data_IF_642440672433
#
_entry.id   IF_642440672433
#
_cell.length_a   1.000
_cell.length_b   1.000
_cell.length_c   1.000
_cell.angle_alpha   90.00
_cell.angle_beta   90.00
_cell.angle_gamma   90.00
#
_symmetry.space_group_name_H-M   'P 1'
#
loop_
_entity.id
_entity.type
_entity.pdbx_description
1 polymer ?
#
# COMPACT_ATOMS: atom_id res chain seq x y z
N UNK A 1 -28.21 -28.33 -38.27
CA UNK A 1 -28.35 -26.93 -38.07
C UNK A 1 -27.76 -26.45 -36.47
N UNK A 2 -29.06 -27.49 -35.54
CA UNK A 2 -29.35 -27.19 -34.35
C UNK A 2 -28.03 -27.46 -33.35
N UNK A 3 -27.52 -28.52 -33.30
CA UNK A 3 -25.80 -28.78 -33.43
C UNK A 3 -25.38 -27.56 -32.82
N UNK A 4 -24.79 -27.09 -34.44
CA UNK A 4 -23.99 -26.26 -34.66
C UNK A 4 -24.11 -24.67 -33.65
N UNK A 5 -25.64 -24.50 -33.63
CA UNK A 5 -26.15 -23.43 -32.50
C UNK A 5 -25.56 -23.32 -31.44
N UNK A 6 -26.15 -24.82 -30.60
CA UNK A 6 -25.76 -25.34 -29.54
C UNK A 6 -24.08 -25.00 -29.15
N UNK A 7 -23.29 -25.64 -29.68
CA UNK A 7 -22.02 -25.49 -29.80
C UNK A 7 -21.40 -23.67 -29.52
N UNK A 8 -22.30 -23.29 -29.95
CA UNK A 8 -22.00 -21.36 -30.16
C UNK A 8 -22.38 -20.82 -29.51
N UNK A 9 -23.78 -21.06 -28.48
CA UNK A 9 -23.61 -20.73 -27.52
C UNK A 9 -23.24 -21.62 -26.21
N UNK A 10 -23.14 -22.55 -25.67
CA UNK A 10 -21.36 -23.03 -25.10
C UNK A 10 -20.44 -22.75 -25.54
N UNK A 11 -20.26 -22.45 -26.58
CA UNK A 11 -19.01 -21.36 -26.52
C UNK A 11 -19.31 -19.86 -25.82
N UNK A 12 -19.65 -18.93 -26.00
CA UNK A 12 -20.32 -17.92 -25.95
C UNK A 12 -20.46 -17.89 -24.31
N UNK A 13 -21.21 -18.93 -23.56
CA UNK A 13 -21.54 -19.41 -22.39
C UNK A 13 -19.99 -19.34 -21.65
N UNK A 14 -19.53 -20.48 -22.21
CA UNK A 14 -17.55 -20.31 -21.58
C UNK A 14 -16.71 -19.26 -21.74
N UNK A 15 -16.94 -18.47 -22.53
CA UNK A 15 -16.45 -17.14 -22.88
C UNK A 15 -16.62 -16.36 -21.77
N UNK A 16 -17.72 -16.13 -21.72
CA UNK A 16 -18.67 -15.35 -20.39
C UNK A 16 -18.27 -15.59 -19.00
N UNK A 17 -18.10 -16.77 -18.85
CA UNK A 17 -18.00 -17.67 -17.55
C UNK A 17 -16.31 -17.15 -17.55
N UNK A 18 -15.61 -17.48 -18.49
CA UNK A 18 -13.74 -17.69 -18.39
C UNK A 18 -13.92 -15.72 -17.96
N UNK A 19 -14.82 -14.96 -18.60
CA UNK A 19 -14.17 -13.23 -18.67
C UNK A 19 -15.13 -13.00 -17.12
N UNK A 20 -15.65 -13.87 -16.25
CA UNK A 20 -16.33 -12.97 -15.25
C UNK A 20 -15.70 -13.56 -13.87
N UNK A 21 -14.98 -14.78 -13.66
CA UNK A 21 -13.81 -15.13 -13.09
C UNK A 21 -12.83 -14.34 -13.24
N UNK A 22 -12.32 -14.16 -14.73
CA UNK A 22 -11.27 -13.07 -14.63
C UNK A 22 -11.02 -11.55 -14.23
N UNK A 23 -12.55 -11.40 -13.63
CA UNK A 23 -12.85 -9.91 -13.45
C UNK A 23 -13.00 -10.20 -12.14
N UNK A 24 -13.33 -11.07 -11.49
CA UNK A 24 -13.20 -11.26 -9.74
C UNK A 24 -12.03 -11.28 -9.50
N UNK A 25 -11.68 -12.33 -9.62
CA UNK A 25 -10.09 -12.63 -9.43
C UNK A 25 -8.77 -11.47 -9.83
N UNK A 26 -9.54 -10.30 -10.82
CA UNK A 26 -8.66 -8.94 -10.81
C UNK A 26 -9.49 -8.67 -9.69
N UNK A 27 -10.14 -7.70 -9.15
CA UNK A 27 -10.92 -7.13 -8.22
C UNK A 27 -10.35 -7.78 -6.72
N UNK A 28 -10.77 -9.00 -6.60
CA UNK A 28 -10.32 -10.06 -5.63
C UNK A 28 -8.41 -9.62 -4.68
N UNK A 29 -7.81 -9.54 -6.44
CA UNK A 29 -6.25 -9.53 -6.10
C UNK A 29 -5.93 -7.92 -5.83
N UNK A 30 -6.54 -7.00 -6.49
CA UNK A 30 -6.92 -5.42 -6.25
C UNK A 30 -7.33 -5.11 -4.74
N UNK A 31 -8.09 -6.01 -4.61
CA UNK A 31 -8.77 -5.63 -2.92
C UNK A 31 -7.66 -6.04 -1.81
N UNK A 32 -7.15 -6.98 -2.60
CA UNK A 32 -5.89 -7.48 -1.27
C UNK A 32 -4.83 -6.77 -1.02
N UNK A 33 -4.35 -6.19 -2.28
CA UNK A 33 -3.13 -5.25 -2.13
C UNK A 33 -3.61 -3.74 -1.19
N UNK A 34 -4.66 -3.07 -1.61
CA UNK A 34 -5.15 -1.86 -1.30
C UNK A 34 -5.40 -2.35 0.22
N UNK A 35 -5.90 -3.54 1.11
CA UNK A 35 -6.18 -3.44 2.10
C UNK A 35 -4.45 -3.32 2.90
N UNK A 36 -4.12 -4.05 2.17
CA UNK A 36 -2.12 -4.39 2.57
C UNK A 36 -1.59 -3.18 2.54
N UNK A 37 -1.73 -1.79 1.72
CA UNK A 37 -1.26 -0.72 1.68
C UNK A 37 -1.81 0.22 2.94
N UNK A 38 -2.99 -0.27 2.83
CA UNK A 38 -4.11 0.42 4.29
C UNK A 38 -3.48 0.22 5.27
N UNK A 39 -2.96 -0.97 5.86
CA UNK A 39 -2.21 -1.31 7.08
C UNK A 39 -1.30 -1.23 7.49
N UNK A 40 -0.10 -1.03 6.38
CA UNK A 40 0.80 -0.46 6.45
C UNK A 40 1.17 0.67 6.45
N UNK A 41 0.03 1.75 5.71
CA UNK A 41 0.15 3.48 6.09
C UNK A 41 -0.26 3.71 7.10
N UNK A 42 -1.16 2.94 7.70
CA UNK A 42 -1.92 3.02 9.30
C UNK A 42 -0.38 2.40 10.46
N UNK A 43 -0.21 1.73 10.08
CA UNK A 43 0.97 1.37 10.98
C UNK A 43 2.04 2.81 10.87
N UNK A 44 3.08 3.11 9.53
CA UNK A 44 3.55 4.20 9.96
C UNK A 44 3.20 5.55 10.31
N UNK A 45 2.04 5.63 9.95
CA UNK A 45 1.31 6.96 10.49
C UNK A 45 1.17 6.93 12.31
N UNK A 46 0.66 5.89 12.85
CA UNK A 46 1.11 5.87 14.02
C UNK A 46 2.47 5.28 14.68
N UNK A 47 3.54 5.08 13.95
CA UNK A 47 4.68 4.99 14.09
C UNK A 47 5.36 6.47 14.16
N UNK A 48 5.09 7.60 13.10
CA UNK A 48 5.25 9.01 13.31
C UNK A 48 4.71 9.75 14.33
N UNK A 49 3.78 9.10 14.55
CA UNK A 49 2.97 9.91 16.22
C UNK A 49 3.88 9.70 17.25
N UNK A 50 4.65 8.29 17.28
CA UNK A 50 4.78 7.86 18.15
C UNK A 50 6.37 8.70 18.30
N UNK A 51 6.91 8.69 17.52
CA UNK A 51 8.17 9.50 16.96
C UNK A 51 7.74 10.65 17.80
N UNK A 52 6.84 11.84 16.82
CA UNK A 52 6.65 12.83 17.43
C UNK A 52 6.33 13.33 19.08
N UNK A 53 5.74 12.42 19.48
CA UNK A 53 5.23 12.61 20.86
C UNK A 53 6.84 12.03 21.78
N UNK A 54 8.06 11.03 21.24
CA UNK A 54 8.77 10.86 21.40
C UNK A 54 10.21 12.30 21.81
N UNK A 55 10.68 12.90 20.64
CA UNK A 55 10.95 14.11 20.23
C UNK A 55 10.15 15.33 21.01
N UNK A 56 8.58 15.29 21.25
CA UNK A 56 7.98 16.27 22.02
C UNK A 56 8.50 16.24 23.41
N UNK A 57 9.05 14.88 23.84
CA UNK A 57 9.38 14.86 25.60
C UNK A 57 11.05 14.86 25.69
N UNK A 58 11.54 15.35 24.91
CA UNK A 58 12.89 15.72 24.98
C UNK A 58 12.90 16.84 25.44
N UNK A 59 13.71 16.95 26.74
CA UNK A 59 14.01 17.81 27.80
C UNK A 59 15.27 19.04 27.30
N UNK A 60 15.71 19.89 28.15
CA UNK A 60 16.52 20.46 27.65
C UNK A 60 17.79 20.08 27.75
N UNK A 61 18.83 20.96 27.06
CA UNK A 61 19.58 20.18 26.90
C UNK A 61 20.48 20.09 28.37
N UNK A 62 21.20 18.97 28.65
CA UNK A 62 21.65 18.80 30.33
C UNK A 62 23.22 19.42 30.15
N UNK A 63 23.69 19.93 31.62
CA UNK A 63 24.65 20.86 31.67
C UNK A 63 25.83 20.23 32.33
N UNK A 64 26.09 19.00 32.38
CA UNK A 64 26.87 17.59 32.81
C UNK A 64 26.82 16.83 31.32
N UNK A 65 28.28 16.19 31.60
CA UNK A 65 28.44 15.36 30.65
C UNK A 65 27.97 14.40 30.37
N UNK A 66 27.65 13.44 31.37
CA UNK A 66 26.71 12.36 31.18
C UNK A 66 25.62 12.50 30.49
N UNK A 67 24.92 13.58 30.97
CA UNK A 67 23.56 14.25 30.23
C UNK A 67 23.56 13.93 29.02
N UNK A 68 25.04 15.06 28.42
CA UNK A 68 24.98 15.34 27.39
C UNK A 68 25.37 13.96 26.39
N UNK A 69 26.76 13.11 27.09
CA UNK A 69 26.36 11.32 26.31
C UNK A 69 25.27 10.74 26.32
N UNK A 70 24.10 10.78 26.97
CA UNK A 70 23.13 10.18 26.65
C UNK A 70 22.13 10.86 25.84
N UNK A 71 22.23 12.09 25.92
CA UNK A 71 21.43 12.53 24.90
C UNK A 71 21.65 12.49 23.39
N UNK A 72 23.07 12.71 23.54
CA UNK A 72 23.73 12.08 22.32
C UNK A 72 23.53 10.77 21.47
N UNK A 73 23.29 9.68 22.51
CA UNK A 73 23.03 7.90 22.29
C UNK A 73 22.01 8.22 21.97
N UNK A 74 21.03 8.67 22.72
CA UNK A 74 19.22 8.13 22.20
C UNK A 74 19.27 9.27 20.75
N UNK A 75 19.84 10.58 20.64
CA UNK A 75 20.06 11.04 19.32
C UNK A 75 20.38 10.35 18.00
N UNK A 76 21.44 9.79 17.72
CA UNK A 76 22.18 8.35 17.28
C UNK A 76 20.85 7.24 16.59
N UNK A 77 20.29 6.93 18.32
CA UNK A 77 19.87 5.36 18.20
C UNK A 77 18.38 6.20 16.95
N UNK A 78 17.53 7.44 17.58
CA UNK A 78 16.64 8.14 16.77
C UNK A 78 16.85 8.20 15.54
N UNK A 79 17.86 8.42 15.03
CA UNK A 79 18.35 8.57 13.46
C UNK A 79 18.71 7.39 12.81
N UNK A 80 18.99 6.27 13.75
CA UNK A 80 19.11 4.87 12.77
C UNK A 80 17.81 4.62 12.19
N UNK A 81 16.83 4.79 13.23
CA UNK A 81 15.11 4.06 13.45
C UNK A 81 14.93 5.24 12.08
N UNK A 82 14.56 6.48 11.88
CA UNK A 82 14.51 6.73 10.57
C UNK A 82 14.94 6.64 9.71
N UNK A 83 16.46 6.20 9.55
CA UNK A 83 16.80 6.07 8.17
C UNK A 83 16.52 4.45 8.12
N UNK A 84 16.01 3.48 8.83
CA UNK A 84 15.43 2.31 8.65
C UNK A 84 14.09 2.58 8.21
N UNK A 85 13.03 3.02 8.79
CA UNK A 85 12.02 3.50 8.41
C UNK A 85 12.19 3.99 6.91
N UNK A 86 12.90 4.65 6.33
CA UNK A 86 13.14 5.05 5.24
C UNK A 86 12.39 4.46 4.06
N UNK A 87 13.29 3.63 3.49
CA UNK A 87 12.89 2.78 2.56
C UNK A 87 11.64 2.06 3.01
N UNK A 88 11.12 1.84 3.64
CA UNK A 88 9.49 1.14 3.86
C UNK A 88 8.39 2.99 3.60
N UNK A 89 8.52 4.03 4.21
CA UNK A 89 7.54 4.87 3.59
C UNK A 89 7.74 5.34 2.30
N UNK A 90 8.97 5.23 1.49
CA UNK A 90 9.19 5.73 0.33
C UNK A 90 8.17 4.53 -0.64
N UNK A 91 8.61 3.18 -0.11
CA UNK A 91 7.47 2.58 -0.97
C UNK A 91 6.53 2.40 -0.35
N UNK A 92 5.87 2.33 0.07
CA UNK A 92 4.50 2.71 0.49
C UNK A 92 3.69 4.18 -0.12
N UNK A 93 4.56 5.23 -0.48
CA UNK A 93 4.16 6.42 -0.86
C UNK A 93 4.59 6.22 -2.12
N UNK A 94 4.94 5.25 -2.99
CA UNK A 94 5.42 4.86 -4.29
C UNK A 94 4.22 3.61 -5.06
N UNK A 95 3.80 2.72 -3.89
CA UNK A 95 2.60 1.58 -4.14
C UNK A 95 1.29 2.41 -4.12
N UNK A 96 0.97 4.17 -3.52
CA UNK A 96 0.21 4.46 -2.81
C UNK A 96 -0.49 4.95 -4.38
N UNK A 97 0.70 5.41 -5.31
CA UNK A 97 1.01 6.59 -6.58
C UNK A 97 0.29 5.20 -7.43
N UNK A 98 0.94 4.68 -7.21
CA UNK A 98 0.59 3.44 -8.78
C UNK A 98 -0.70 2.96 -8.81
N UNK A 99 -0.94 2.32 -7.31
CA UNK A 99 -2.68 2.09 -7.26
C UNK A 99 -3.43 3.33 -7.40
N UNK A 100 -3.55 4.35 -7.23
CA UNK A 100 -4.54 5.43 -7.63
C UNK A 100 -3.91 5.77 -9.01
N UNK A 101 -2.68 5.72 -10.08
CA UNK A 101 -2.94 5.71 -11.67
C UNK A 101 -3.63 4.44 -11.93
N UNK A 102 -3.76 3.36 -11.43
CA UNK A 102 -4.14 1.93 -12.10
C UNK A 102 -5.83 2.26 -11.69
N UNK A 103 -6.26 2.98 -10.74
CA UNK A 103 -7.71 2.71 -10.64
C UNK A 103 -8.14 3.94 -11.65
N UNK A 104 -7.54 5.19 -12.19
CA UNK A 104 -7.70 5.87 -13.01
C UNK A 104 -8.01 5.29 -14.89
N UNK A 105 -7.29 4.12 -14.65
CA UNK A 105 -6.74 3.72 -16.09
C UNK A 105 -7.99 2.46 -16.07
N UNK A 106 -8.33 1.05 -15.14
CA UNK A 106 -9.75 0.70 -15.04
C UNK A 106 -10.67 1.10 -15.55
N UNK A 107 -11.51 2.37 -15.09
CA UNK A 107 -12.42 3.28 -15.03
C UNK A 107 -12.28 3.83 -16.99
N UNK A 108 -11.68 3.96 -17.51
CA UNK A 108 -11.30 4.13 -19.16
C UNK A 108 -11.52 2.63 -19.52
N UNK A 109 -11.50 1.34 -19.26
CA UNK A 109 -11.05 0.07 -19.96
C UNK A 109 -12.52 -0.23 -19.98
N UNK A 110 -13.11 -0.21 -19.60
CA UNK A 110 -14.83 -0.65 -19.23
C UNK A 110 -15.90 0.07 -20.33
N UNK A 111 -15.38 1.23 -20.92
CA UNK A 111 -16.35 1.54 -21.64
C UNK A 111 -15.67 1.84 -23.16
N UNK A 112 -14.89 0.42 -23.48
CA UNK A 112 -14.66 0.38 -25.13
C UNK A 112 -14.43 -0.91 -25.62
N UNK A 113 -16.43 -1.80 -24.44
CA UNK A 113 -16.32 -2.66 -25.07
C UNK A 113 -18.25 -2.42 -25.23
N UNK A 114 -18.29 -2.01 -26.59
CA UNK A 114 -19.69 -1.98 -27.20
C UNK A 114 -19.74 -2.64 -28.50
#
# INVERSE_FOLDING_TARGET
>A
MLQRRLDEMNQRWHHLKNRSLAIRNRLESNSEHWNALLLNLRELSDWVFRKDAELSRLGPIGGDINVLQKQEDDHRAFRRQLEDKRAIIENSILSGRQYLNEASLTDLTDTKGK
#
